data_IF_676757776641
#
_entry.id   IF_676757776641
#
_cell.length_a   1.000
_cell.length_b   1.000
_cell.length_c   1.000
_cell.angle_alpha   90.00
_cell.angle_beta   90.00
_cell.angle_gamma   90.00
#
_symmetry.space_group_name_H-M   'P 1'
#
loop_
_entity.id
_entity.type
_entity.pdbx_description
1 polymer ?
#
# COMPACT_ATOMS: atom_id res chain seq x y z
N UNK A 1 -7.39 -6.72 -3.29
CA UNK A 1 -7.64 -7.78 -3.33
C UNK A 1 -9.86 -7.91 -3.63
N UNK A 2 -10.06 -6.55 -2.30
CA UNK A 2 -11.46 -7.11 -2.21
C UNK A 2 -12.11 -6.06 -3.19
N UNK A 3 -11.14 -4.78 -3.92
CA UNK A 3 -11.93 -4.13 -5.29
C UNK A 3 -11.46 -4.89 -5.69
N UNK A 4 -10.33 -5.31 -6.77
CA UNK A 4 -11.16 -6.00 -7.54
C UNK A 4 -11.85 -7.04 -7.87
N UNK A 5 -12.45 -7.45 -6.31
CA UNK A 5 -13.44 -8.10 -6.91
C UNK A 5 -14.99 -7.20 -6.51
N UNK A 6 -15.27 -5.99 -6.28
CA UNK A 6 -16.47 -5.51 -6.28
C UNK A 6 -15.81 -4.23 -7.29
N UNK A 7 -15.35 -4.02 -7.89
CA UNK A 7 -15.15 -3.25 -9.24
C UNK A 7 -14.29 -3.75 -10.57
N UNK A 8 -13.90 -4.61 -10.70
CA UNK A 8 -13.07 -5.09 -12.07
C UNK A 8 -14.18 -6.18 -12.50
N UNK A 9 -15.03 -7.14 -11.25
CA UNK A 9 -15.65 -7.67 -11.68
C UNK A 9 -16.77 -6.98 -12.28
N UNK A 10 -17.65 -6.31 -11.19
CA UNK A 10 -19.09 -5.45 -12.26
C UNK A 10 -18.72 -4.59 -13.52
N UNK A 11 -17.58 -3.98 -13.71
CA UNK A 11 -17.11 -3.70 -14.56
C UNK A 11 -16.82 -4.22 -15.92
N UNK A 12 -16.20 -5.53 -16.10
CA UNK A 12 -16.10 -6.01 -16.71
C UNK A 12 -17.14 -7.15 -17.22
N UNK A 13 -18.68 -7.27 -15.99
CA UNK A 13 -19.74 -8.31 -16.62
C UNK A 13 -20.54 -7.23 -16.88
N UNK A 14 -21.07 -6.38 -16.09
CA UNK A 14 -22.15 -5.71 -16.51
C UNK A 14 -21.73 -4.49 -17.38
N UNK A 15 -20.81 -4.20 -17.65
CA UNK A 15 -20.44 -2.87 -18.11
C UNK A 15 -21.03 -1.36 -18.31
N UNK A 16 -20.68 -1.45 -16.62
CA UNK A 16 -21.32 -0.40 -15.53
C UNK A 16 -20.14 0.68 -15.30
N UNK A 17 -20.23 1.89 -15.78
CA UNK A 17 -19.15 2.88 -15.88
C UNK A 17 -19.39 3.64 -14.36
N UNK A 18 -18.64 3.29 -13.60
CA UNK A 18 -18.46 4.11 -12.39
C UNK A 18 -18.08 5.44 -12.89
N UNK A 19 -18.40 6.38 -12.64
CA UNK A 19 -18.00 7.74 -12.52
C UNK A 19 -16.69 7.97 -11.90
N UNK A 20 -16.00 9.23 -12.73
CA UNK A 20 -14.69 9.85 -12.29
C UNK A 20 -14.34 9.87 -10.67
N UNK A 21 -14.88 10.40 -9.58
CA UNK A 21 -14.62 10.46 -8.12
C UNK A 21 -14.94 9.12 -7.72
N UNK A 22 -15.40 8.44 -7.74
CA UNK A 22 -15.60 7.07 -7.29
C UNK A 22 -14.62 6.33 -7.51
N UNK A 23 -14.50 5.97 -8.63
CA UNK A 23 -13.38 5.16 -9.12
C UNK A 23 -12.06 5.51 -8.53
N UNK A 24 -11.75 6.70 -8.35
CA UNK A 24 -10.48 7.72 -8.06
C UNK A 24 -10.34 7.34 -6.28
N UNK A 25 -11.74 7.26 -5.63
CA UNK A 25 -11.48 7.22 -4.18
C UNK A 25 -11.21 5.24 -4.03
N UNK A 26 -11.60 4.45 -4.81
CA UNK A 26 -11.65 2.93 -4.15
C UNK A 26 -10.14 2.55 -4.36
N UNK A 27 -9.64 3.26 -5.92
CA UNK A 27 -8.75 2.70 -5.99
C UNK A 27 -7.14 3.31 -5.28
N UNK A 28 -7.62 4.33 -4.32
CA UNK A 28 -6.42 4.89 -3.68
C UNK A 28 -6.40 3.96 -2.46
N UNK A 29 -7.79 3.19 -2.20
CA UNK A 29 -7.41 2.56 -0.72
C UNK A 29 -6.79 1.05 -1.22
N UNK A 30 -6.97 0.70 -2.72
CA UNK A 30 -6.52 -0.54 -2.79
C UNK A 30 -4.58 -0.47 -3.13
N UNK A 31 -4.37 0.96 -3.36
CA UNK A 31 -2.82 1.75 -3.83
C UNK A 31 -2.03 1.49 -2.63
N UNK A 32 -2.73 2.31 -1.43
CA UNK A 32 -2.67 2.23 -0.14
C UNK A 32 -2.57 0.95 0.94
N UNK A 33 -3.31 -0.18 0.46
CA UNK A 33 -3.24 -1.47 0.91
C UNK A 33 -2.36 -2.09 0.75
N UNK A 34 -1.93 -1.92 -1.13
CA UNK A 34 -0.73 -2.86 -2.01
C UNK A 34 0.50 -2.49 -1.15
N UNK A 35 0.49 -1.22 -1.23
CA UNK A 35 1.98 -0.04 -0.44
C UNK A 35 2.13 -0.55 0.75
N UNK A 36 1.49 -0.30 1.74
CA UNK A 36 1.31 -1.08 3.36
C UNK A 36 2.08 -2.14 2.84
N UNK A 37 1.68 -3.21 2.51
CA UNK A 37 1.37 -4.41 2.32
C UNK A 37 2.99 -4.80 2.29
N UNK A 38 3.44 -4.00 0.99
CA UNK A 38 5.05 -4.50 0.64
C UNK A 38 5.73 -3.48 1.51
N UNK A 39 5.46 -3.01 2.09
CA UNK A 39 6.16 -1.96 3.33
C UNK A 39 6.47 -3.21 3.94
N UNK A 40 5.53 -3.59 4.58
CA UNK A 40 5.13 -4.79 5.79
C UNK A 40 6.06 -5.48 5.36
N UNK A 41 5.76 -6.44 4.61
CA UNK A 41 6.69 -7.87 4.31
C UNK A 41 8.43 -7.50 3.99
N UNK A 42 8.93 -5.82 3.18
CA UNK A 42 9.85 -5.57 3.20
C UNK A 42 10.32 -5.38 4.59
N UNK A 43 9.70 -4.85 5.62
CA UNK A 43 10.39 -4.51 6.93
C UNK A 43 10.46 -6.15 7.95
N UNK A 44 9.68 -6.59 7.47
CA UNK A 44 9.79 -8.35 8.30
C UNK A 44 11.07 -8.88 7.35
N UNK A 45 11.27 -8.69 5.96
CA UNK A 45 12.54 -9.52 5.52
C UNK A 45 13.45 -8.31 6.49
N UNK A 46 13.76 -7.16 5.71
CA UNK A 46 14.57 -6.93 6.72
C UNK A 46 14.69 -7.11 8.32
N UNK A 47 13.97 -7.83 9.25
CA UNK A 47 14.09 -7.92 10.44
C UNK A 47 14.73 -9.26 10.64
N UNK A 48 14.54 -10.31 9.78
CA UNK A 48 14.84 -11.46 9.54
C UNK A 48 16.33 -11.59 8.73
N UNK A 49 16.74 -10.54 8.19
CA UNK A 49 18.16 -9.98 7.65
C UNK A 49 18.99 -9.33 8.84
N UNK A 50 18.42 -8.80 9.67
CA UNK A 50 19.26 -8.29 10.72
C UNK A 50 19.34 -9.39 11.85
N UNK A 51 18.29 -10.32 12.46
CA UNK A 51 18.48 -11.66 13.21
C UNK A 51 19.37 -12.60 12.47
N UNK A 52 19.71 -12.79 11.13
CA UNK A 52 20.78 -13.46 10.49
C UNK A 52 22.25 -13.11 10.84
N UNK A 53 22.40 -11.56 9.80
CA UNK A 53 23.52 -11.20 10.08
C UNK A 53 24.07 -10.71 11.19
N UNK A 54 23.21 -9.80 12.52
CA UNK A 54 23.74 -9.59 13.70
C UNK A 54 23.12 -10.06 14.89
N UNK A 55 23.08 -11.43 15.34
CA UNK A 55 22.80 -12.34 16.41
C UNK A 55 23.02 -11.08 17.27
N UNK A 56 23.65 -10.55 17.64
CA UNK A 56 24.05 -9.97 18.97
C UNK A 56 23.62 -8.59 19.25
N UNK A 57 23.31 -7.68 17.98
CA UNK A 57 22.84 -6.74 18.29
C UNK A 57 21.19 -7.02 18.74
N UNK A 58 20.58 -7.85 17.98
CA UNK A 58 19.32 -8.23 17.80
C UNK A 58 19.06 -9.28 19.17
N UNK A 59 19.42 -9.77 19.78
CA UNK A 59 19.23 -10.00 21.34
C UNK A 59 19.34 -9.21 22.34
N UNK A 60 19.74 -8.00 22.35
CA UNK A 60 19.64 -6.68 22.86
C UNK A 60 18.75 -6.00 22.75
N UNK A 61 18.61 -5.75 21.28
CA UNK A 61 17.22 -5.15 20.82
C UNK A 61 16.14 -5.37 21.47
N UNK A 62 15.91 -6.83 21.11
CA UNK A 62 14.79 -7.01 21.60
C UNK A 62 15.00 -7.30 23.17
N UNK A 63 15.77 -7.77 24.14
CA UNK A 63 15.53 -7.85 25.65
C UNK A 63 15.70 -6.80 26.25
N UNK A 64 16.10 -5.69 25.29
CA UNK A 64 15.33 -3.85 25.74
C UNK A 64 14.32 -3.82 24.94
N UNK A 65 12.99 -4.45 26.18
CA UNK A 65 11.72 -3.74 25.34
C UNK A 65 11.31 -2.02 25.58
N UNK A 66 12.41 -1.44 24.28
CA UNK A 66 12.36 -0.06 24.25
C UNK A 66 10.51 -0.17 23.56
N UNK A 67 9.85 1.30 23.74
CA UNK A 67 8.67 1.42 23.24
C UNK A 67 8.88 1.67 21.91
N UNK A 68 9.95 2.41 21.54
CA UNK A 68 10.10 2.46 19.87
C UNK A 68 9.46 1.10 18.92
N UNK A 69 9.97 -0.04 19.50
CA UNK A 69 9.70 -1.00 18.88
C UNK A 69 8.12 -1.60 18.66
N UNK A 70 6.95 -0.68 19.44
CA UNK A 70 5.70 -0.91 19.35
C UNK A 70 4.79 0.06 18.19
N UNK A 71 5.86 1.27 17.73
CA UNK A 71 5.78 1.64 16.48
C UNK A 71 6.42 1.57 15.62
N UNK A 72 7.60 0.44 14.98
CA UNK A 72 7.24 0.02 14.25
C UNK A 72 6.51 -0.73 13.32
N UNK A 73 5.17 -1.07 13.72
CA UNK A 73 4.11 -1.25 12.68
C UNK A 73 3.31 -0.47 12.10
N UNK A 74 3.67 1.02 12.71
CA UNK A 74 2.81 1.99 12.33
C UNK A 74 3.46 2.23 11.05
N UNK A 75 4.83 2.66 10.46
CA UNK A 75 5.36 3.10 10.13
C UNK A 75 5.38 2.80 8.49
N UNK A 76 4.46 1.35 8.18
CA UNK A 76 4.57 1.35 6.99
C UNK A 76 3.07 1.75 6.45
N UNK A 77 2.18 1.75 7.53
CA UNK A 77 1.08 2.25 7.04
C UNK A 77 1.33 4.11 7.13
N UNK A 78 1.65 4.73 7.79
CA UNK A 78 2.82 6.58 7.95
C UNK A 78 2.92 6.43 6.96
N UNK A 79 3.70 5.81 6.01
CA UNK A 79 4.74 5.41 4.62
C UNK A 79 3.78 5.89 3.79
N UNK A 80 3.16 4.99 3.70
CA UNK A 80 2.03 4.70 2.80
C UNK A 80 0.98 5.59 2.47
N UNK A 81 0.43 6.10 3.64
CA UNK A 81 -0.62 7.10 3.52
C UNK A 81 0.15 8.80 2.92
N UNK A 82 1.35 8.91 3.54
CA UNK A 82 2.25 9.85 3.11
C UNK A 82 2.48 10.25 1.18
N UNK A 83 3.33 8.82 1.11
CA UNK A 83 3.46 8.82 -0.80
C UNK A 83 2.08 8.58 -1.58
N UNK A 84 1.05 8.19 -0.87
CA UNK A 84 -0.20 8.42 -1.53
C UNK A 84 -0.43 10.12 -1.49
N UNK A 85 -0.43 10.74 -0.60
CA UNK A 85 -0.91 12.21 -0.55
C UNK A 85 -0.15 12.81 -1.58
N UNK A 86 1.38 12.58 -0.98
CA UNK A 86 1.93 13.07 -2.39
C UNK A 86 1.84 13.13 -3.82
N UNK A 87 1.29 12.02 -4.38
CA UNK A 87 0.78 11.73 -5.59
C UNK A 87 -0.48 12.19 -6.48
N UNK A 88 -1.07 12.36 -4.73
CA UNK A 88 -2.30 13.15 -4.98
C UNK A 88 -1.94 14.83 -5.11
N UNK A 89 -1.18 14.72 -4.14
CA UNK A 89 -0.59 16.48 -4.61
C UNK A 89 0.12 16.84 -5.54
N UNK A 90 0.71 15.95 -6.59
CA UNK A 90 1.30 16.18 -7.58
C UNK A 90 0.47 15.63 -8.90
N UNK A 91 -1.46 15.94 -8.73
CA UNK A 91 -2.14 15.75 -9.26
C UNK A 91 -2.07 13.94 -10.46
N UNK A 92 -0.85 13.52 -9.58
CA UNK A 92 -0.76 12.01 -10.36
C UNK A 92 -2.06 10.63 -9.41
N UNK A 93 -3.18 10.66 -10.36
CA UNK A 93 -4.03 9.36 -9.61
C UNK A 93 -4.17 8.19 -10.25
N UNK A 94 -3.88 7.18 -9.59
CA UNK A 94 -3.92 6.00 -10.03
C UNK A 94 -6.02 5.41 -10.45
N UNK A 95 -6.17 5.91 -11.85
CA UNK A 95 -7.35 4.99 -12.36
C UNK A 95 -7.20 3.76 -12.72
N UNK A 96 -8.47 3.13 -12.70
CA UNK A 96 -8.64 1.93 -13.93
C UNK A 96 -9.36 2.08 -15.15
N UNK A 97 -8.24 1.92 -16.07
CA UNK A 97 -8.87 2.09 -17.08
C UNK A 97 -9.83 0.78 -18.03
N UNK A 98 -11.38 1.39 -17.87
CA UNK A 98 -11.99 0.51 -18.46
C UNK A 98 -11.73 -0.32 -19.78
N UNK A 99 -11.03 -0.31 -20.11
CA UNK A 99 -10.79 -1.47 -21.86
C UNK A 99 -9.76 -2.26 -21.33
N UNK A 100 -8.92 -1.72 -20.88
CA UNK A 100 -7.47 -2.33 -20.63
C UNK A 100 -7.58 -3.56 -19.03
N UNK A 101 -8.56 -2.89 -18.45
CA UNK A 101 -8.70 -3.44 -16.84
C UNK A 101 -7.29 -3.33 -16.11
N UNK A 102 -6.42 -2.47 -16.00
CA UNK A 102 -5.33 -2.02 -16.10
C UNK A 102 -5.32 -0.96 -15.10
N UNK A 103 -4.15 -0.62 -14.10
CA UNK A 103 -3.98 0.61 -13.26
C UNK A 103 -3.35 1.40 -14.09
N UNK A 104 -4.09 2.73 -14.79
CA UNK A 104 -3.09 3.84 -15.21
C UNK A 104 -3.10 4.97 -14.47
N UNK A 105 -1.69 5.09 -14.60
CA UNK A 105 -1.31 6.25 -13.66
C UNK A 105 -1.39 7.58 -14.99
N UNK A 106 -2.86 8.75 -14.25
CA UNK A 106 -3.08 9.65 -15.27
C UNK A 106 -2.33 10.85 -14.21
N UNK A 107 -1.45 11.80 -14.74
CA UNK A 107 -0.87 12.45 -14.23
C UNK A 107 -1.65 14.19 -14.77
N UNK A 108 -2.16 15.42 -14.67
CA UNK A 108 -2.71 16.09 -14.86
C UNK A 108 -1.54 17.48 -15.56
#
# INVERSE_FOLDING_TARGET
MLTNCSILIPTALFHVHFNDPYNTILTVFDVVGYLAQIFTTTLIAVDRFVLFYIIGVHHSVVHRRHPFVYCIPALPWTVSILLTIHTNLIGCYVRTNPFTLTYTYECR
#
